data_IF_131276466940
#
_entry.id   IF_131276466940
#
_cell.length_a   1.000
_cell.length_b   1.000
_cell.length_c   1.000
_cell.angle_alpha   90.00
_cell.angle_beta   90.00
_cell.angle_gamma   90.00
#
_symmetry.space_group_name_H-M   'P 1'
#
loop_
_entity.id
_entity.type
_entity.pdbx_description
1 polymer ?
#
# COMPACT_ATOMS: atom_id res chain seq x y z
N UNK A 1 -4.85 15.42 -4.12
CA UNK A 1 -4.54 14.29 -4.24
C UNK A 1 -3.85 13.54 -3.47
N UNK A 2 -2.53 13.87 -3.82
CA UNK A 2 -1.34 12.90 -2.71
C UNK A 2 -1.80 12.51 -1.28
N UNK A 3 -2.15 13.98 -0.19
CA UNK A 3 -2.34 13.66 1.26
C UNK A 3 -3.79 12.83 1.18
N UNK A 4 -4.51 12.68 0.47
CA UNK A 4 -5.83 11.20 0.47
C UNK A 4 -4.93 10.32 0.36
N UNK A 5 -4.43 10.47 -0.61
CA UNK A 5 -3.74 8.61 -0.95
C UNK A 5 -2.88 8.08 0.42
N UNK A 6 -2.18 9.31 0.80
CA UNK A 6 -0.95 8.73 2.25
C UNK A 6 -2.28 8.47 3.14
N UNK A 7 -2.88 8.75 3.38
CA UNK A 7 -4.33 8.95 4.62
C UNK A 7 -4.77 7.47 3.71
N UNK A 8 -5.16 7.48 3.22
CA UNK A 8 -6.24 5.99 2.44
C UNK A 8 -4.76 5.01 2.91
N UNK A 9 -3.71 5.32 2.62
CA UNK A 9 -2.55 3.76 2.96
C UNK A 9 -2.41 3.75 4.29
N UNK A 10 -2.07 4.51 5.04
CA UNK A 10 -2.58 4.80 6.92
C UNK A 10 -3.63 3.87 7.62
N UNK A 11 -4.55 3.43 6.60
CA UNK A 11 -5.56 2.45 6.71
C UNK A 11 -5.84 1.02 6.34
N UNK A 12 -5.42 1.11 5.01
CA UNK A 12 -5.46 0.45 3.64
C UNK A 12 -4.34 0.47 3.19
N UNK A 13 -3.53 -0.33 3.43
CA UNK A 13 -1.98 -0.39 2.71
C UNK A 13 -2.27 -1.24 1.15
N UNK A 14 -1.59 0.01 0.31
CA UNK A 14 -2.01 -1.02 -0.81
C UNK A 14 -2.77 0.02 -1.90
N UNK A 15 -3.81 0.49 -1.12
CA UNK A 15 -5.11 1.37 -1.84
C UNK A 15 -4.45 2.73 -2.23
N UNK A 16 -3.51 3.27 -1.71
CA UNK A 16 -2.78 4.94 -1.63
C UNK A 16 -2.13 4.84 -2.88
N UNK A 17 -1.32 3.57 -3.36
CA UNK A 17 -0.29 2.90 -4.19
C UNK A 17 -1.51 2.79 -5.89
N UNK A 18 -2.19 2.46 -5.59
CA UNK A 18 -3.11 2.12 -6.76
C UNK A 18 -4.07 3.32 -7.13
N UNK A 19 -4.16 4.58 -5.86
CA UNK A 19 -4.33 5.63 -6.52
C UNK A 19 -3.23 6.68 -7.08
N UNK A 20 -2.12 6.34 -6.90
CA UNK A 20 -0.98 7.00 -7.40
C UNK A 20 -0.59 6.06 -8.66
N UNK A 21 -1.43 5.53 -9.34
CA UNK A 21 -0.49 4.68 -10.89
C UNK A 21 -0.30 3.74 -10.34
N UNK A 22 0.06 2.98 -9.40
CA UNK A 22 1.18 1.99 -9.06
C UNK A 22 0.43 0.82 -9.08
N UNK A 23 -0.03 0.39 -10.02
CA UNK A 23 -1.69 -0.81 -9.99
C UNK A 23 -0.62 -2.04 -9.28
N UNK A 24 0.57 -2.59 -9.79
CA UNK A 24 1.63 -3.72 -9.47
C UNK A 24 2.07 -3.57 -7.85
N UNK A 25 2.46 -2.44 -7.41
CA UNK A 25 3.15 -2.33 -6.04
C UNK A 25 1.91 -1.94 -5.16
N UNK A 26 0.66 -1.48 -5.69
CA UNK A 26 -1.13 -1.61 -4.83
C UNK A 26 -1.16 -2.89 -4.53
N UNK A 27 -1.69 -3.91 -5.41
CA UNK A 27 -1.87 -5.03 -5.38
C UNK A 27 -1.36 -6.03 -4.46
N UNK A 28 0.49 -6.02 -4.58
CA UNK A 28 1.31 -7.13 -3.67
C UNK A 28 1.07 -6.24 -2.23
N UNK A 29 1.11 -5.04 -1.75
CA UNK A 29 1.08 -4.57 -0.51
C UNK A 29 -0.69 -4.89 -0.21
N UNK A 30 -1.72 -4.65 -1.15
CA UNK A 30 -3.00 -5.38 -0.34
C UNK A 30 -2.96 -6.88 -0.34
N UNK A 31 -2.28 -7.44 -1.16
CA UNK A 31 -2.12 -9.03 -0.70
C UNK A 31 -1.34 -9.64 0.43
N UNK A 32 -0.34 -8.72 0.60
CA UNK A 32 0.56 -9.15 1.76
C UNK A 32 -0.27 -8.38 3.34
N UNK A 33 -0.92 -7.81 3.01
CA UNK A 33 -1.70 -6.59 4.30
C UNK A 33 -2.49 -8.11 4.57
N UNK A 34 -3.23 -8.50 3.65
CA UNK A 34 -4.43 -9.56 3.52
C UNK A 34 -4.19 -11.33 4.38
N UNK A 35 -2.63 -11.63 3.47
CA UNK A 35 -2.12 -12.46 3.63
C UNK A 35 -1.57 -12.55 5.43
N UNK A 36 -0.72 -11.33 5.47
CA UNK A 36 -0.42 -11.04 7.31
C UNK A 36 -1.78 -10.99 8.27
N UNK A 37 -3.06 -10.19 7.79
CA UNK A 37 -3.86 -10.49 8.36
C UNK A 37 -4.40 -11.80 9.30
N UNK A 38 -4.34 -13.01 7.55
CA UNK A 38 -4.68 -14.49 8.01
C UNK A 38 -3.48 -15.73 8.50
N UNK A 39 -2.15 -14.61 9.09
CA UNK A 39 -1.44 -15.49 9.84
C UNK A 39 -2.08 -14.56 11.50
N UNK A 40 -2.25 -13.55 11.35
CA UNK A 40 -2.04 -12.97 12.77
C UNK A 40 -3.45 -13.48 13.35
N UNK A 41 -3.98 -14.28 12.47
CA UNK A 41 -6.03 -14.52 13.03
C UNK A 41 -5.27 -15.93 13.69
N UNK A 42 -4.71 -16.77 13.16
CA UNK A 42 -3.92 -18.36 13.50
C UNK A 42 -3.56 -17.69 15.58
N UNK A 43 -3.24 -16.47 15.99
CA UNK A 43 -2.56 -16.90 16.72
C UNK A 43 -1.05 -16.32 17.09
N UNK A 44 -0.42 -18.17 16.75
CA UNK A 44 1.04 -18.30 16.39
C UNK A 44 1.37 -17.46 15.39
N UNK A 45 0.73 -17.56 14.19
CA UNK A 45 1.45 -16.75 12.88
C UNK A 45 0.99 -15.28 13.32
N UNK A 46 0.84 -14.26 14.26
CA UNK A 46 1.38 -13.14 14.50
C UNK A 46 3.10 -12.94 14.77
N UNK A 47 3.96 -13.77 14.73
CA UNK A 47 5.04 -13.39 14.88
C UNK A 47 5.90 -13.81 13.31
N UNK A 48 4.88 -13.85 12.78
CA UNK A 48 5.61 -13.64 11.27
C UNK A 48 4.91 -12.90 10.64
N UNK A 49 3.60 -13.00 10.39
CA UNK A 49 2.57 -11.75 9.95
C UNK A 49 2.56 -10.70 10.61
N UNK A 50 2.94 -10.46 11.83
CA UNK A 50 2.99 -9.15 12.43
C UNK A 50 3.89 -8.11 11.42
N UNK A 51 5.50 -8.84 12.07
CA UNK A 51 6.27 -7.95 11.54
C UNK A 51 5.82 -8.32 9.82
N UNK A 52 5.38 -8.96 8.78
CA UNK A 52 5.25 -8.90 7.61
C UNK A 52 4.69 -8.21 7.28
N UNK A 53 3.25 -7.75 7.74
CA UNK A 53 2.09 -6.89 7.82
C UNK A 53 3.00 -5.20 7.82
N UNK A 54 4.04 -5.26 9.12
CA UNK A 54 4.15 -4.18 9.52
C UNK A 54 5.29 -3.44 8.29
N UNK A 55 5.97 -4.42 7.51
CA UNK A 55 6.97 -4.23 6.91
C UNK A 55 6.48 -3.56 5.27
N UNK A 56 4.93 -4.39 4.77
CA UNK A 56 4.16 -4.30 3.77
C UNK A 56 3.80 -2.86 4.28
N UNK A 57 3.09 -2.35 4.98
CA UNK A 57 2.43 -1.07 5.59
C UNK A 57 3.15 -0.14 5.55
N UNK A 58 4.44 0.08 6.19
CA UNK A 58 5.44 0.97 5.69
C UNK A 58 6.02 1.34 4.24
N UNK A 59 6.08 -0.09 3.23
CA UNK A 59 6.59 -0.06 2.53
C UNK A 59 5.48 0.60 1.32
N UNK A 60 4.17 0.54 1.90
CA UNK A 60 2.88 1.73 1.23
C UNK A 60 2.95 2.73 1.23
N UNK A 61 3.20 3.06 2.63
CA UNK A 61 3.67 4.65 2.88
C UNK A 61 4.47 5.38 2.03
N UNK A 62 5.95 4.55 2.25
CA UNK A 62 6.82 5.32 1.51
C UNK A 62 6.92 5.05 -0.25
N UNK A 63 6.04 4.63 -0.41
CA UNK A 63 5.54 4.03 -2.08
C UNK A 63 5.06 5.11 -1.97
N UNK A 64 4.03 5.54 -2.08
CA UNK A 64 3.57 6.77 -2.08
C UNK A 64 3.45 8.21 -1.51
N UNK A 65 3.98 8.21 -0.59
CA UNK A 65 4.81 9.46 -0.76
C UNK A 65 6.06 9.80 -1.27
N UNK A 66 6.80 8.83 -1.97
CA UNK A 66 7.66 9.13 -2.88
C UNK A 66 7.05 8.86 -4.32
N UNK A 67 5.64 8.72 -5.08
CA UNK A 67 4.97 8.60 -5.64
C UNK A 67 4.92 10.20 -6.12
N UNK A 68 5.30 10.84 -7.41
CA UNK A 68 4.66 12.05 -7.68
C UNK A 68 3.38 11.56 -8.63
N UNK A 69 2.40 12.72 -8.64
CA UNK A 69 0.88 12.40 -9.20
C UNK A 69 1.36 12.32 -10.81
N UNK A 70 0.86 11.64 -11.41
CA UNK A 70 0.86 11.46 -12.88
C UNK A 70 0.55 12.73 -13.34
N UNK A 71 1.04 13.73 -13.96
CA UNK A 71 0.48 14.42 -15.08
C UNK A 71 -0.58 14.12 -16.15
N UNK A 72 -1.73 14.42 -15.60
CA UNK A 72 -2.89 14.35 -17.04
C UNK A 72 -2.38 13.83 -18.14
N UNK A 73 -2.97 13.06 -19.35
CA UNK A 73 -2.24 12.68 -20.34
C UNK A 73 -2.98 13.61 -21.30
N UNK A 74 -2.63 14.64 -21.45
CA UNK A 74 -3.37 16.26 -22.21
C UNK A 74 -3.06 17.61 -22.44
N UNK A 75 -1.41 17.08 -22.92
CA UNK A 75 -1.40 18.18 -23.66
C UNK A 75 0.31 18.02 -24.13
N UNK A 76 0.08 16.89 -25.65
CA UNK A 76 0.76 17.04 -26.63
C UNK A 76 0.24 18.38 -27.27
N UNK A 77 1.33 19.50 -27.91
CA UNK A 77 0.28 20.39 -28.44
C UNK A 77 1.00 19.85 -29.68
#
# INVERSE_FOLDING_TARGET
MKTAAIIISIFLPGAGSLLMGKIVAGLIQLALAFTALLLNLTGIGILIGGPVGLIAWVWGLVTVARAEPKAPAGRAA
#
